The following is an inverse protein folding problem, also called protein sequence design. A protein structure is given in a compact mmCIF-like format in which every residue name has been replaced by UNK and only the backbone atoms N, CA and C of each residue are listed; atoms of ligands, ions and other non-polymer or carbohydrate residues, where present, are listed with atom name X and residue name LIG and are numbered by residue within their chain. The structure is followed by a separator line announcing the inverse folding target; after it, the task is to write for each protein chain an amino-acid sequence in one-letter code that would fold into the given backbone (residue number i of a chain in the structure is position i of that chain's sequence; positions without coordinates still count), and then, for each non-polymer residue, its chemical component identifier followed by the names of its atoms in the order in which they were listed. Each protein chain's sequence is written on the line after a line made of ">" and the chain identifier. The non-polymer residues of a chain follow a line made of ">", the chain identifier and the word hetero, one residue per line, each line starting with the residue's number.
data_IF_952732078048
#
_entry.id   IF_952732078048
#
_cell.length_a   1.000
_cell.length_b   1.000
_cell.length_c   1.000
_cell.angle_alpha   90.00
_cell.angle_beta   90.00
_cell.angle_gamma   90.00
#
_symmetry.space_group_name_H-M   'P 1'
#
loop_
_entity.id
_entity.type
_entity.pdbx_description
1 polymer ?
#
# COMPACT_ATOMS: atom_id res chain seq x y z
N UNK A 1 9.53 1.54 31.00
CA UNK A 1 10.60 1.01 29.91
C UNK A 1 9.83 0.21 28.82
N UNK A 2 9.60 1.44 28.06
CA UNK A 2 8.66 0.64 26.61
C UNK A 2 9.57 0.52 25.40
N UNK A 3 9.84 -1.21 25.30
CA UNK A 3 10.53 -1.76 24.78
C UNK A 3 10.30 -0.53 23.05
N UNK A 4 11.34 -0.15 22.39
CA UNK A 4 11.27 0.77 21.33
C UNK A 4 11.32 -0.59 19.95
N UNK A 5 10.23 -0.95 19.80
CA UNK A 5 9.61 -1.74 18.49
C UNK A 5 10.01 -0.61 17.54
N UNK A 6 11.34 -0.83 16.60
CA UNK A 6 11.63 -0.31 15.28
C UNK A 6 10.63 0.44 14.77
N UNK A 7 10.01 1.66 14.79
CA UNK A 7 8.73 2.64 14.02
C UNK A 7 8.59 1.88 12.88
N UNK A 8 7.65 1.06 12.57
CA UNK A 8 7.20 0.75 11.19
C UNK A 8 6.84 1.55 10.34
N UNK A 9 7.09 1.68 8.98
CA UNK A 9 6.39 3.02 8.39
C UNK A 9 5.12 2.41 7.93
N UNK A 10 4.40 3.30 7.62
CA UNK A 10 3.10 3.16 6.48
C UNK A 10 2.98 1.97 5.83
N UNK A 11 3.79 1.95 4.68
CA UNK A 11 3.97 0.63 4.14
C UNK A 11 4.23 -0.51 4.88
N UNK A 12 4.92 -0.47 5.20
CA UNK A 12 5.21 -1.83 6.01
C UNK A 12 3.94 -2.56 7.01
N UNK A 13 3.62 -1.19 7.89
CA UNK A 13 2.38 -1.70 8.39
C UNK A 13 1.39 -2.06 7.68
N UNK A 14 0.75 -1.63 6.62
CA UNK A 14 0.06 -1.82 5.70
C UNK A 14 0.33 -3.60 4.80
N UNK A 15 1.89 -3.80 4.71
CA UNK A 15 1.96 -5.16 4.09
C UNK A 15 1.69 -6.16 5.40
N UNK A 16 1.81 -6.03 6.68
CA UNK A 16 2.17 -6.62 7.21
C UNK A 16 0.65 -6.97 7.91
N UNK A 17 -0.44 -6.02 7.53
CA UNK A 17 -1.75 -6.05 8.13
C UNK A 17 -2.44 -6.90 6.58
N UNK A 18 -1.93 -6.72 5.59
CA UNK A 18 -2.42 -7.70 4.48
C UNK A 18 -1.91 -8.97 4.04
N UNK A 19 -0.80 -9.34 5.19
CA UNK A 19 -0.68 -11.01 4.91
C UNK A 19 -1.56 -11.35 6.06
N UNK A 20 -1.48 -12.88 5.59
CA UNK A 20 -2.09 -14.00 6.17
C UNK A 20 -1.10 -14.79 6.71
N UNK A 21 -1.10 -14.83 8.31
CA UNK A 21 0.30 -15.12 8.93
C UNK A 21 0.26 -17.02 8.88
N UNK A 22 -0.60 -17.54 8.13
CA UNK A 22 -0.35 -18.82 8.17
C UNK A 22 -0.03 -19.40 6.71
N UNK A 23 -0.67 -18.87 5.70
CA UNK A 23 -0.44 -18.92 4.17
C UNK A 23 0.34 -18.77 3.42
N UNK A 24 1.19 -16.80 4.27
CA UNK A 24 2.57 -16.51 4.10
C UNK A 24 2.13 -15.59 2.71
N UNK A 25 0.45 -15.61 2.59
CA UNK A 25 0.17 -14.49 1.26
C UNK A 25 -0.70 -13.37 1.20
N UNK A 26 -0.77 -12.71 0.58
CA UNK A 26 -1.82 -11.17 1.17
C UNK A 26 -3.08 -11.89 0.78
N UNK A 27 -3.89 -11.53 1.66
CA UNK A 27 -5.47 -11.53 1.81
C UNK A 27 -6.54 -10.82 0.89
N UNK A 28 -5.58 -9.73 0.76
CA UNK A 28 -6.18 -8.80 -0.86
C UNK A 28 -5.74 -9.13 -2.27
N UNK A 29 -5.86 -8.99 -3.33
CA UNK A 29 -5.01 -9.00 -4.57
C UNK A 29 -3.68 -8.70 -4.16
N UNK A 30 -3.07 -9.60 -4.72
CA UNK A 30 -1.08 -8.80 -5.02
C UNK A 30 -1.12 -7.80 -5.52
N UNK A 31 -1.86 -7.53 -6.48
CA UNK A 31 -1.33 -6.54 -7.68
C UNK A 31 -2.08 -4.73 -6.26
N UNK A 32 -3.29 -5.06 -6.06
CA UNK A 32 -3.94 -4.05 -4.90
C UNK A 32 -3.20 -3.77 -3.89
N UNK A 33 -2.41 -4.93 -3.34
CA UNK A 33 -1.05 -4.81 -2.27
C UNK A 33 -0.13 -3.72 -2.41
N UNK A 34 0.42 -4.31 -3.95
CA UNK A 34 1.38 -3.41 -4.75
C UNK A 34 1.10 -1.84 -4.63
N UNK A 35 -0.19 -0.96 -5.30
CA UNK A 35 -0.86 -0.03 -5.11
C UNK A 35 -1.04 0.53 -4.08
N UNK A 36 -1.55 0.03 -2.75
CA UNK A 36 -1.60 0.23 -1.18
C UNK A 36 -0.33 0.67 -0.83
N UNK A 37 0.85 -0.39 -0.99
CA UNK A 37 1.94 0.36 -0.34
C UNK A 37 2.60 1.26 -1.34
N UNK A 38 2.32 1.64 -2.21
CA UNK A 38 3.08 2.81 -3.45
C UNK A 38 2.06 3.85 -2.31
N UNK A 39 0.79 3.80 -2.10
CA UNK A 39 -0.18 4.91 -1.66
C UNK A 39 0.17 4.95 -0.36
N UNK A 40 1.10 4.07 0.34
CA UNK A 40 1.59 4.54 1.69
C UNK A 40 2.82 5.19 1.57
N UNK A 41 3.93 4.95 0.67
CA UNK A 41 4.84 5.68 0.94
C UNK A 41 4.30 6.89 0.66
N UNK A 42 3.58 7.68 -0.05
CA UNK A 42 3.54 8.76 -0.81
C UNK A 42 2.34 9.74 0.59
N UNK A 43 2.37 8.76 1.28
CA UNK A 43 1.46 9.23 3.17
C UNK A 43 2.20 9.22 3.87
N UNK A 44 3.35 8.25 4.01
CA UNK A 44 4.63 8.46 5.02
C UNK A 44 5.54 9.87 4.63
N UNK A 45 5.98 9.85 3.10
CA UNK A 45 6.38 10.82 2.93
C UNK A 45 5.91 12.26 3.40
N UNK A 46 4.54 12.74 2.88
CA UNK A 46 3.60 14.19 3.30
C UNK A 46 3.76 13.82 4.81
N UNK A 47 3.23 12.73 5.45
CA UNK A 47 3.40 12.83 7.00
C UNK A 47 4.55 13.29 7.27
N UNK A 48 5.71 12.90 6.98
CA UNK A 48 7.27 13.75 7.39
C UNK A 48 7.38 14.93 6.44
N UNK A 49 6.52 15.77 6.21
CA UNK A 49 7.04 16.55 5.27
C UNK A 49 7.65 16.60 4.22
N UNK A 50 8.31 15.64 3.42
CA UNK A 50 8.77 15.69 2.38
C UNK A 50 8.43 16.44 1.19
N UNK A 51 6.44 16.08 1.20
CA UNK A 51 6.18 16.46 -0.28
C UNK A 51 4.60 16.52 0.31
N UNK A 52 3.84 17.35 -0.49
CA UNK A 52 2.28 17.79 -0.35
C UNK A 52 1.64 17.24 -1.92
N UNK A 53 0.40 17.35 -1.62
CA UNK A 53 -0.46 17.20 -2.56
C UNK A 53 -0.95 18.44 -3.03
N UNK A 54 -1.12 18.37 -4.39
CA UNK A 54 -1.94 20.12 -5.63
C UNK A 54 -2.54 19.08 -6.20
N UNK A 55 -4.24 19.37 -6.21
CA UNK A 55 -4.89 18.86 -6.96
C UNK A 55 -4.68 17.65 -8.00
N UNK A 56 -4.58 16.91 -7.48
CA UNK A 56 -3.84 15.29 -7.73
C UNK A 56 -2.82 14.66 -8.28
N UNK A 57 -1.95 16.38 -8.22
CA UNK A 57 -0.31 16.34 -8.20
C UNK A 57 0.19 15.80 -6.74
N UNK A 58 1.65 15.43 -6.91
CA UNK A 58 2.51 15.12 -5.63
C UNK A 58 3.45 16.50 -6.07
N UNK A 59 4.17 17.19 -5.18
CA UNK A 59 4.94 18.06 -5.01
C UNK A 59 6.11 17.74 -4.27
N UNK A 60 7.26 17.81 -5.10
CA UNK A 60 8.62 17.76 -3.56
C UNK A 60 8.63 19.31 -2.97
N UNK A 61 8.68 18.97 -1.66
CA UNK A 61 8.57 20.58 -0.60
C UNK A 61 10.31 20.74 0.02
N UNK A 62 10.35 19.58 0.41
CA UNK A 62 11.32 19.20 0.80
C UNK A 62 12.68 17.97 0.24
N UNK A 63 13.07 18.25 -0.45
CA UNK A 63 14.65 17.40 -0.95
C UNK A 63 15.47 16.92 -0.25
N UNK A 64 15.34 16.75 1.19
CA UNK A 64 16.13 16.62 2.16
C UNK A 64 15.91 15.12 2.43
N UNK A 65 17.21 14.30 1.99
CA UNK A 65 16.67 12.96 2.04
C UNK A 65 16.51 12.13 3.23
N UNK A 66 15.44 11.40 3.28
CA UNK A 66 14.81 11.12 4.80
C UNK A 66 15.44 9.58 5.30
N UNK A 67 15.55 9.58 6.49
CA UNK A 67 17.14 8.79 7.14
C UNK A 67 16.51 7.13 6.76
N UNK A 68 14.94 6.91 6.26
CA UNK A 68 14.67 5.66 5.74
C UNK A 68 15.71 5.80 4.52
N UNK A 69 16.41 4.81 3.72
CA UNK A 69 16.94 4.69 2.71
C UNK A 69 15.77 4.34 1.02
N UNK A 70 14.67 3.90 1.45
CA UNK A 70 13.52 3.31 0.95
C UNK A 70 12.36 4.38 0.23
N UNK A 71 12.60 4.84 1.64
CA UNK A 71 11.65 6.18 1.42
C UNK A 71 12.82 7.60 0.80
N UNK A 72 13.82 7.73 0.82
CA UNK A 72 14.67 8.55 -0.22
C UNK A 72 14.83 8.27 -1.67
N UNK A 73 14.78 7.05 -1.63
CA UNK A 73 15.30 6.55 -3.14
C UNK A 73 13.42 6.81 -3.56
N UNK A 74 12.90 6.66 -2.92
CA UNK A 74 11.06 6.90 -3.80
C UNK A 74 11.11 8.36 -3.58
N UNK A 75 11.43 9.16 -2.92
CA UNK A 75 11.56 10.64 -3.10
C UNK A 75 12.05 11.40 -4.21
N UNK A 76 13.52 10.58 -4.47
CA UNK A 76 14.04 11.17 -5.73
C UNK A 76 13.32 10.89 -7.06
N UNK A 77 12.61 9.63 -6.92
CA UNK A 77 11.75 9.57 -7.73
C UNK A 77 10.40 10.59 -8.06
N UNK A 78 10.15 11.32 -7.08
CA UNK A 78 9.18 12.29 -7.27
C UNK A 78 9.46 13.37 -7.88
N UNK A 79 11.02 13.96 -7.88
CA UNK A 79 11.80 14.98 -8.38
C UNK A 79 12.52 14.78 -9.82
N UNK A 80 11.62 14.51 -10.64
CA UNK A 80 12.45 14.47 -12.41
C UNK A 80 12.53 15.87 -13.01
N UNK A 81 13.43 16.37 -13.25
CA UNK A 81 13.99 17.24 -14.09
C UNK A 81 13.24 18.43 -14.86
N UNK A 82 12.98 19.67 -14.49
CA UNK A 82 11.57 20.27 -14.72
C UNK A 82 11.48 21.18 -16.57
N UNK A 83 12.35 19.71 -17.13
CA UNK A 83 12.28 20.05 -18.46
C UNK A 83 11.12 19.71 -19.31
N UNK A 84 10.30 20.83 -19.89
CA UNK A 84 9.15 20.65 -20.52
C UNK A 84 7.46 20.41 -19.96
N UNK A 85 7.95 21.14 -18.31
CA UNK A 85 6.51 20.30 -18.15
C UNK A 85 5.36 21.54 -17.89
N UNK A 86 4.46 21.19 -18.35
CA UNK A 86 3.49 22.82 -18.46
C UNK A 86 2.66 22.72 -16.95
N UNK A 87 2.84 21.89 -16.35
CA UNK A 87 2.29 21.97 -14.38
C UNK A 87 3.55 21.31 -13.56
N UNK A 88 3.73 21.99 -12.29
CA UNK A 88 4.89 21.11 -11.60
C UNK A 88 4.12 19.86 -10.83
N UNK A 89 4.90 18.99 -10.42
CA UNK A 89 4.34 18.16 -9.54
C UNK A 89 4.01 17.04 -10.71
N UNK A 90 4.19 15.35 -10.13
CA UNK A 90 3.69 13.98 -10.85
C UNK A 90 2.04 13.50 -10.45
N UNK A 91 1.10 13.21 -11.54
CA UNK A 91 0.04 12.86 -10.99
C UNK A 91 0.41 11.55 -9.79
N UNK A 92 -0.41 11.81 -8.91
CA UNK A 92 -0.58 10.57 -7.62
C UNK A 92 -1.12 9.29 -8.08
N UNK A 93 -2.25 8.89 -8.71
CA UNK A 93 -2.43 7.90 -9.56
C UNK A 93 -1.22 7.50 -10.57
N UNK A 94 -0.78 8.11 -11.41
CA UNK A 94 0.01 7.96 -12.14
C UNK A 94 0.99 7.49 -11.23
N UNK A 95 1.72 7.95 -10.64
CA UNK A 95 2.85 7.40 -9.53
C UNK A 95 2.86 6.46 -8.86
N UNK A 96 1.32 6.13 -8.43
CA UNK A 96 1.52 4.67 -7.84
C UNK A 96 1.20 4.07 -8.89
N UNK A 97 0.80 3.93 -9.76
CA UNK A 97 0.17 2.85 -10.98
C UNK A 97 1.30 2.42 -11.26
N UNK A 98 2.70 3.26 -11.74
CA UNK A 98 3.49 2.80 -12.40
C UNK A 98 5.01 2.95 -11.43
N UNK A 99 4.60 2.84 -10.11
CA UNK A 99 5.71 2.39 -9.29
C UNK A 99 5.39 0.97 -7.91
N UNK A 100 4.57 0.78 -8.40
CA UNK A 100 3.52 -0.58 -7.37
C UNK A 100 4.58 -1.63 -7.10
N UNK A 101 4.79 -2.10 -8.10
CA UNK A 101 5.54 -3.34 -8.11
C UNK A 101 7.01 -3.09 -7.41
N UNK A 102 7.36 -2.25 -7.50
CA UNK A 102 9.06 -1.49 -7.52
C UNK A 102 8.88 -1.48 -6.11
N UNK A 103 8.32 -0.27 -5.29
CA UNK A 103 7.62 -0.05 -4.40
C UNK A 103 7.77 -1.73 -3.30
N UNK A 104 6.34 -2.34 -3.30
CA UNK A 104 6.52 -3.59 -3.07
C UNK A 104 7.31 -4.35 -2.88
N UNK A 105 8.24 -4.83 -3.82
CA UNK A 105 9.49 -6.15 -3.90
C UNK A 105 10.26 -5.13 -2.80
N UNK A 106 10.63 -3.87 -2.79
CA UNK A 106 11.97 -3.11 -1.69
C UNK A 106 11.10 -3.28 -0.72
N UNK A 107 9.92 -3.30 -0.19
CA UNK A 107 9.42 -2.63 1.31
C UNK A 107 9.68 -4.54 1.84
N UNK A 108 9.35 -5.55 0.22
CA UNK A 108 9.50 -7.18 1.18
C UNK A 108 10.57 -7.48 1.56
N UNK A 109 11.61 -6.98 0.42
CA UNK A 109 13.11 -7.28 0.90
C UNK A 109 14.14 -7.30 1.93
N UNK A 110 13.41 -5.52 2.35
CA UNK A 110 14.03 -4.89 3.57
C UNK A 110 13.51 -5.23 5.09
N UNK A 111 11.91 -5.99 4.57
CA UNK A 111 11.19 -6.52 5.63
C UNK A 111 12.26 -8.24 5.91
N UNK A 112 12.16 -8.77 5.08
CA UNK A 112 13.17 -10.05 5.14
C UNK A 112 14.54 -10.03 5.70
N UNK A 113 15.19 -9.05 5.47
CA UNK A 113 16.54 -8.50 5.50
C UNK A 113 16.78 -7.91 7.23
N UNK A 114 15.56 -7.56 7.58
CA UNK A 114 15.61 -7.16 8.86
C UNK A 114 14.83 -8.49 9.67
N UNK A 115 14.93 -9.36 9.06
CA UNK A 115 13.88 -10.42 9.70
C UNK A 115 12.55 -10.47 10.22
N UNK A 116 11.80 -9.29 10.31
CA UNK A 116 10.46 -9.03 10.13
C UNK A 116 9.11 -9.95 9.85
N UNK A 117 9.75 -10.42 8.05
CA UNK A 117 9.27 -11.63 7.56
C UNK A 117 10.50 -11.85 7.45
N UNK A 118 10.09 -13.76 6.80
CA UNK A 118 10.92 -14.86 6.11
C UNK A 118 9.99 -15.19 5.13
N UNK A 119 11.04 -15.34 4.05
CA UNK A 119 10.82 -15.58 2.73
C UNK A 119 11.05 -16.62 2.07
N UNK A 120 9.62 -17.95 1.69
CA UNK A 120 9.77 -19.08 0.82
C UNK A 120 9.54 -18.70 -0.31
N UNK A 121 10.51 -19.15 -0.87
CA UNK A 121 9.99 -19.39 -2.75
C UNK A 121 9.32 -20.50 -3.28
N UNK A 122 8.22 -20.82 -3.94
CA UNK A 122 7.96 -21.70 -4.62
C UNK A 122 7.85 -21.51 -5.98
N UNK A 123 7.78 -22.94 -6.89
CA UNK A 123 7.64 -22.81 -7.77
C UNK A 123 6.55 -23.35 -8.57
N UNK A 124 5.85 -23.06 -9.20
CA UNK A 124 4.56 -23.33 -10.07
C UNK A 124 5.27 -24.11 -11.46
N UNK A 125 5.16 -25.70 -11.82
CA UNK A 125 5.46 -25.72 -12.87
C UNK A 125 6.91 -26.56 -13.17
N UNK A 126 7.54 -25.87 -12.32
CA UNK A 126 9.69 -25.53 -11.98
C UNK A 126 9.65 -24.60 -12.93
N UNK A 127 9.01 -23.96 -13.25
CA UNK A 127 9.40 -22.52 -14.38
C UNK A 127 9.15 -21.14 -13.77
N UNK A 128 7.86 -21.29 -12.72
CA UNK A 128 7.75 -19.65 -12.66
C UNK A 128 7.73 -19.89 -10.71
N UNK A 129 8.98 -18.83 -10.32
CA UNK A 129 9.09 -18.89 -9.07
C UNK A 129 7.66 -17.78 -8.27
N UNK A 130 7.12 -18.07 -6.94
CA UNK A 130 6.41 -17.49 -6.06
C UNK A 130 6.93 -17.29 -4.98
N UNK A 131 6.46 -15.93 -4.37
CA UNK A 131 7.16 -15.79 -3.01
C UNK A 131 6.33 -16.14 -1.46
N UNK A 132 6.44 -16.37 -0.71
CA UNK A 132 5.07 -16.56 0.54
C UNK A 132 6.20 -15.85 1.03
N UNK A 133 5.70 -14.84 2.31
CA UNK A 133 6.07 -14.21 3.36
C UNK A 133 5.43 -14.41 4.75
N UNK A 134 6.19 -15.12 5.05
CA UNK A 134 5.38 -15.76 6.66
C UNK A 134 6.44 -14.29 8.05
N UNK A 135 5.19 -13.90 9.28
CA UNK A 135 6.36 -13.71 9.67
C UNK A 135 7.34 -13.97 10.74
N UNK A 136 7.95 -13.10 11.30
CA UNK A 136 9.39 -14.10 12.00
C UNK A 136 9.07 -13.79 13.19
N UNK A 137 10.19 -13.99 13.77
CA UNK A 137 10.12 -14.33 15.85
C UNK A 137 10.95 -12.95 15.79
N UNK A 138 9.98 -11.86 16.91
CA UNK A 138 8.70 -12.08 17.13
C UNK A 138 8.32 -11.97 16.13
N UNK A 139 6.72 -12.34 16.22
CA UNK A 139 5.80 -11.89 15.08
C UNK A 139 5.62 -10.32 15.36
N UNK A 140 5.78 -9.25 14.51
CA UNK A 140 5.01 -7.88 14.67
C UNK A 140 4.26 -7.57 14.14
N UNK A 141 3.48 -8.54 12.93
CA UNK A 141 2.03 -8.56 12.42
C UNK A 141 0.67 -8.50 13.80
N UNK A 142 1.36 -9.45 14.33
CA UNK A 142 0.02 -9.19 15.61
C UNK A 142 0.23 -7.70 16.01
N UNK A 143 1.38 -7.41 16.97
CA UNK A 143 1.21 -6.18 17.11
C UNK A 143 0.55 -5.13 16.49
N UNK A 144 0.90 -4.90 14.98
CA UNK A 144 0.81 -3.86 13.80
C UNK A 144 -0.84 -4.36 13.75
N UNK A 145 -1.86 -5.61 14.01
CA UNK A 145 -2.86 -5.44 14.16
C UNK A 145 -3.76 -5.39 15.75
N UNK A 146 -2.97 -5.33 16.46
CA UNK A 146 -3.45 -5.14 17.43
C UNK A 146 -3.99 -3.74 18.02
N UNK A 147 -2.62 -2.96 17.75
CA UNK A 147 -3.03 -1.23 17.88
C UNK A 147 -3.82 -0.83 16.50
N UNK A 148 -4.06 -1.59 15.31
CA UNK A 148 -5.02 -1.00 14.25
C UNK A 148 -6.61 -1.44 14.76
N UNK A 149 -6.40 -2.34 15.31
CA UNK A 149 -7.84 -2.70 16.07
C UNK A 149 -8.24 -1.52 17.53
N UNK A 150 -7.28 -1.51 18.34
CA UNK A 150 -7.22 -0.64 19.26
C UNK A 150 -7.76 0.75 18.57
N UNK A 151 -7.25 1.01 17.47
CA UNK A 151 -7.49 2.19 16.93
C UNK A 151 -8.66 2.81 16.48
N UNK A 152 -9.02 1.72 15.79
CA UNK A 152 -10.62 1.62 15.11
C UNK A 152 -10.92 2.02 16.35
N UNK A 153 -11.50 0.73 17.80
CA UNK A 153 -12.37 1.01 19.03
C UNK A 153 -12.22 2.57 19.20
N UNK A 154 -11.20 3.23 19.46
CA UNK A 154 -10.69 4.55 19.67
C UNK A 154 -11.47 5.57 18.35
N UNK A 155 -12.01 5.18 17.45
CA UNK A 155 -12.60 5.62 16.58
C UNK A 155 -11.66 6.56 15.50
N UNK A 156 -10.26 6.06 15.48
CA UNK A 156 -8.97 6.76 14.54
C UNK A 156 -8.96 7.88 15.34
N UNK A 157 -8.00 8.29 16.28
CA UNK A 157 -7.86 9.82 16.99
C UNK A 157 -6.69 10.19 15.60
N UNK A 158 -5.91 9.27 15.53
CA UNK A 158 -4.19 10.17 15.25
C UNK A 158 -4.71 9.65 13.46
N UNK A 159 -3.78 10.63 13.12
CA UNK A 159 -4.13 10.56 11.54
C UNK A 159 -3.15 9.94 10.81
N UNK A 160 -2.20 9.55 11.32
CA UNK A 160 -1.88 8.34 10.72
C UNK A 160 -2.42 7.01 10.74
N UNK A 161 -3.22 6.91 11.58
CA UNK A 161 -4.40 5.27 11.73
C UNK A 161 -5.22 5.62 11.13
N UNK A 162 -6.10 6.87 10.34
CA UNK A 162 -6.67 7.48 9.41
C UNK A 162 -6.37 7.11 8.30
N UNK A 163 -5.14 7.48 8.05
CA UNK A 163 -4.21 7.39 6.90
C UNK A 163 -4.67 5.72 6.28
N UNK A 164 -3.71 4.96 7.45
CA UNK A 164 -3.53 3.46 7.55
C UNK A 164 -4.86 2.49 7.22
N UNK A 165 -6.13 3.08 7.97
CA UNK A 165 -7.24 2.65 7.92
C UNK A 165 -8.08 3.22 6.23
N UNK A 166 -7.59 4.29 5.59
CA UNK A 166 -8.62 4.75 4.12
C UNK A 166 -7.78 3.89 3.25
N UNK A 167 -6.09 3.34 3.43
CA UNK A 167 -5.88 2.80 2.45
C UNK A 167 -6.05 0.87 2.24
N UNK A 168 -6.07 0.56 3.34
CA UNK A 168 -6.34 -0.50 4.17
C UNK A 168 -8.58 -0.54 2.80
N UNK A 169 -8.41 0.25 3.16
CA UNK A 169 -9.88 0.18 2.32
C UNK A 169 -9.57 0.39 1.22
N UNK A 170 -9.05 0.80 0.74
CA UNK A 170 -8.86 1.08 -0.86
C UNK A 170 -8.49 -0.38 -1.37
N UNK A 171 -7.68 -0.77 -0.78
CA UNK A 171 -7.21 -2.28 -1.50
C UNK A 171 -8.20 -3.13 -0.94
N UNK A 172 -9.28 -3.10 -0.39
CA UNK A 172 -10.13 -4.50 -0.14
C UNK A 172 -9.94 -5.21 1.34
N UNK A 173 -8.87 -4.44 2.21
CA UNK A 173 -8.74 -5.40 3.77
C UNK A 173 -9.96 -4.81 4.58
N UNK A 174 -10.72 -3.72 4.70
CA UNK A 174 -12.06 -2.99 5.42
C UNK A 174 -12.76 -4.30 6.10
N UNK A 175 -13.05 -5.00 5.12
CA UNK A 175 -13.66 -7.02 5.97
C UNK A 175 -12.94 -7.51 6.65
N UNK A 176 -11.45 -7.63 6.11
CA UNK A 176 -11.13 -8.72 7.05
C UNK A 176 -10.69 -8.01 8.20
N UNK A 177 -10.04 -6.67 8.39
CA UNK A 177 -9.63 -6.08 9.26
C UNK A 177 -10.67 -5.60 10.37
N UNK A 178 -11.83 -5.26 10.53
CA UNK A 178 -12.56 -4.57 11.01
C UNK A 178 -13.17 -5.42 12.50
N UNK A 179 -13.16 -4.98 13.43
CA UNK A 179 -13.69 -5.58 14.69
C UNK A 179 -15.13 -5.07 14.56
N UNK A 180 -15.42 -3.77 14.20
CA UNK A 180 -16.42 -3.22 14.74
C UNK A 180 -18.08 -3.79 13.42
N UNK A 181 -17.44 -4.36 12.08
CA UNK A 181 -18.51 -5.17 11.64
C UNK A 181 -18.93 -3.87 10.13
N UNK A 182 -20.16 -4.00 9.95
CA UNK A 182 -20.78 -3.20 9.04
C UNK A 182 -19.78 -2.00 9.19
N UNK A 183 -20.42 -1.41 10.57
CA UNK A 183 -19.73 -0.10 11.06
C UNK A 183 -18.73 0.36 10.87
N UNK A 184 -17.46 -0.35 11.20
CA UNK A 184 -16.05 0.06 10.83
C UNK A 184 -16.05 0.22 9.41
N UNK A 185 -16.22 -0.86 8.65
CA UNK A 185 -16.14 -0.73 7.41
C UNK A 185 -16.71 0.41 6.41
N UNK A 186 -17.59 0.85 7.19
CA UNK A 186 -18.13 2.25 6.34
C UNK A 186 -17.52 3.68 7.36
N UNK A 187 -16.76 3.17 8.32
CA UNK A 187 -16.05 4.32 8.45
C UNK A 187 -14.80 4.59 7.82
N UNK A 188 -13.96 3.66 7.40
CA UNK A 188 -12.86 3.24 6.56
C UNK A 188 -13.32 3.63 4.93
N UNK A 189 -14.57 3.51 4.57
CA UNK A 189 -14.48 3.72 3.47
C UNK A 189 -14.88 5.22 3.23
N UNK A 190 -15.04 6.32 4.37
CA UNK A 190 -15.28 7.67 4.29
C UNK A 190 -13.77 8.04 4.26
N UNK A 191 -13.43 7.44 5.32
CA UNK A 191 -11.93 8.06 5.48
C UNK A 191 -11.27 8.19 3.96
N UNK A 192 -11.37 6.67 3.09
CA UNK A 192 -10.90 6.72 2.31
C UNK A 192 -11.17 7.83 1.26
N UNK A 193 -12.72 8.16 0.93
CA UNK A 193 -12.58 9.53 0.12
C UNK A 193 -11.94 10.92 0.19
N UNK A 194 -11.38 10.50 1.34
CA UNK A 194 -11.08 11.71 2.16
C UNK A 194 -9.83 12.13 1.76
N UNK A 195 -9.11 10.88 1.86
CA UNK A 195 -7.59 11.22 2.00
C UNK A 195 -6.80 10.55 0.65
N UNK A 196 -6.53 11.48 -0.24
CA UNK A 196 -5.94 11.65 -1.30
C UNK A 196 -4.86 10.67 -1.91
N UNK A 197 -4.50 9.96 -0.99
CA UNK A 197 -3.32 8.65 -1.36
C UNK A 197 -4.13 7.40 -1.40
N UNK A 198 -5.02 7.73 -0.48
CA UNK A 198 -6.39 6.31 -0.69
C UNK A 198 -7.03 6.62 -1.98
N UNK A 199 -6.94 7.89 -2.43
CA UNK A 199 -8.22 7.83 -4.17
C UNK A 199 -7.32 7.69 -4.87
N UNK A 200 -5.85 8.06 -5.18
CA UNK A 200 -5.06 7.56 -5.83
C UNK A 200 -4.83 6.02 -6.58
N UNK A 201 -4.87 5.22 -4.73
CA UNK A 201 -4.89 3.70 -4.89
C UNK A 201 -5.95 3.07 -5.51
N UNK A 202 -7.14 3.59 -5.16
CA UNK A 202 -8.92 3.29 -5.32
C UNK A 202 -8.78 3.25 -6.99
N UNK A 203 -8.77 4.49 -7.15
CA UNK A 203 -8.10 4.65 -8.86
C UNK A 203 -7.26 3.34 -9.34
N UNK A 204 -6.43 2.92 -8.52
CA UNK A 204 -5.43 2.22 -9.94
C UNK A 204 -6.21 0.42 -9.59
N UNK A 205 -7.13 0.37 -8.03
CA UNK A 205 -7.52 -0.61 -8.23
C UNK A 205 -8.91 -1.29 -8.84
N UNK A 206 -9.48 0.18 -9.32
CA UNK A 206 -10.71 0.02 -10.24
C UNK A 206 -10.29 -0.12 -12.10
N UNK A 207 -9.28 0.32 -12.01
CA UNK A 207 -8.37 0.60 -13.35
C UNK A 207 -8.04 -1.10 -13.82
N UNK A 208 -7.45 -1.97 -12.52
CA UNK A 208 -6.97 -3.18 -12.66
C UNK A 208 -8.10 -3.91 -12.86
N UNK A 209 -9.36 -3.83 -12.13
CA UNK A 209 -10.67 -4.68 -12.41
C UNK A 209 -11.05 -4.65 -13.61
N UNK A 210 -11.47 -3.37 -13.99
CA UNK A 210 -11.69 -3.10 -15.09
C UNK A 210 -11.17 -3.70 -16.32
N UNK A 211 -9.46 -3.45 -16.28
CA UNK A 211 -8.86 -4.14 -17.59
C UNK A 211 -8.85 -5.69 -17.30
N UNK A 212 -8.97 -6.19 -16.34
CA UNK A 212 -9.08 -7.76 -16.15
C UNK A 212 -10.71 -8.20 -16.53
N UNK A 213 -11.84 -7.37 -16.65
CA UNK A 213 -13.04 -7.73 -16.65
C UNK A 213 -13.54 -7.41 -18.56
N UNK A 214 -12.27 -7.13 -19.26
CA UNK A 214 -12.69 -6.90 -20.84
C UNK A 214 -11.98 -8.26 -21.32
N UNK A 215 -12.36 -9.62 -21.30
CA UNK A 215 -11.77 -10.78 -22.11
C UNK A 215 -13.17 -11.75 -22.36
N UNK A 216 -14.37 -11.70 -23.04
CA UNK A 216 -15.11 -12.23 -23.01
C UNK A 216 -16.18 -11.74 -23.98
N UNK A 217 -16.24 -11.43 -25.45
CA UNK A 217 -17.54 -11.29 -26.33
C UNK A 217 -16.61 -11.86 -27.41
N UNK A 218 -16.53 -13.11 -27.82
CA UNK A 218 -16.15 -13.62 -29.19
C UNK A 218 -17.65 -13.90 -29.89
N UNK A 219 -18.46 -13.45 -29.94
CA UNK A 219 -19.87 -13.81 -30.04
C UNK A 219 -19.70 -14.29 -31.30
N UNK A 220 -19.39 -15.59 -32.23
CA UNK A 220 -20.64 -16.10 -33.35
C UNK A 220 -20.52 -15.32 -34.53
N UNK A 221 -20.54 -16.12 -35.56
CA UNK A 221 -20.62 -17.03 -36.30
C UNK A 221 -21.90 -17.08 -37.16
N UNK A 222 -21.84 -16.33 -37.88
CA UNK A 222 -22.70 -16.54 -38.87
C UNK A 222 -22.20 -17.86 -39.97
N UNK A 223 -23.41 -18.69 -40.47
CA UNK A 223 -23.27 -19.53 -41.47
C UNK A 223 -24.34 -18.80 -42.85
N UNK A 224 -23.31 -19.08 -43.89
CA UNK A 224 -24.05 -19.44 -44.83
C UNK A 224 -22.65 -20.02 -46.36
#
# INVERSE_FOLDING_TARGET
>A
MTQDAPALTLPEELILLALDPDRGKPTCNARDLGYGTAGAVLAELEIRGHIREERGRVQVVDPLDPADPILAAMLRTLDPPAKGRRRPGIRARRWVGEYDRYVQEKYLDSLVERSVLSRTTHRVLGMLPYHRHFPGVPDLSRGVLDRFAAAEAAGYPAHRDRVLASLASAIGLAGDLTRLGRTGRTVMKVMRRSEWTAVAVRYNVEQNETGNGWSGYSGSGDPD
#
